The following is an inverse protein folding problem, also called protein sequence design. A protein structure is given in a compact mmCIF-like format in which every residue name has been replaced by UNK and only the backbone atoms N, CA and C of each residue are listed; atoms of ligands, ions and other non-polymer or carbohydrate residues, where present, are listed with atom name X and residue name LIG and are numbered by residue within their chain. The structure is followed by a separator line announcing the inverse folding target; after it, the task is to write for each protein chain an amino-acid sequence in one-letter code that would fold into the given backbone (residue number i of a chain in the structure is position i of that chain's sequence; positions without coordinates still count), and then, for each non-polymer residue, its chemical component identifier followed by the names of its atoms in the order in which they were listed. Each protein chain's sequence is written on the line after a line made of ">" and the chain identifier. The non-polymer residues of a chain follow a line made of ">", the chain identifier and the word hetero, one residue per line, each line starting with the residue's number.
data_IF_352086294643
#
_entry.id   IF_352086294643
#
_cell.length_a   1.000
_cell.length_b   1.000
_cell.length_c   1.000
_cell.angle_alpha   90.00
_cell.angle_beta   90.00
_cell.angle_gamma   90.00
#
_symmetry.space_group_name_H-M   'P 1'
#
loop_
_entity.id
_entity.type
_entity.pdbx_description
1 polymer ?
#
# COMPACT_ATOMS: atom_id res chain seq x y z
N UNK A 1 6.85 22.75 13.59
CA UNK A 1 5.30 22.59 13.06
C UNK A 1 5.30 23.07 11.47
N UNK A 2 4.93 24.61 11.45
CA UNK A 2 4.49 25.03 10.09
C UNK A 2 4.60 24.73 8.88
N UNK A 3 6.01 23.95 8.72
CA UNK A 3 6.33 23.44 7.18
C UNK A 3 5.38 22.52 6.79
N UNK A 4 5.44 21.00 7.87
CA UNK A 4 4.98 20.11 7.44
C UNK A 4 3.42 20.23 7.46
N UNK A 5 2.41 20.67 8.30
CA UNK A 5 1.33 21.04 8.60
C UNK A 5 1.09 22.13 7.24
N UNK A 6 1.90 23.14 6.62
CA UNK A 6 1.20 23.52 5.61
C UNK A 6 1.64 22.52 4.72
N UNK A 7 2.40 21.60 4.18
CA UNK A 7 2.54 20.16 3.55
C UNK A 7 1.03 19.56 3.54
N UNK A 8 0.72 19.83 4.78
CA UNK A 8 -0.66 18.88 4.62
C UNK A 8 -2.25 19.34 4.59
N UNK A 9 -1.69 20.74 4.11
CA UNK A 9 -2.99 21.73 4.21
C UNK A 9 -3.40 21.67 2.71
N UNK A 10 -1.61 22.22 2.39
CA UNK A 10 -1.39 22.25 0.42
C UNK A 10 -1.99 20.96 -0.02
N UNK A 11 -1.64 19.93 0.40
CA UNK A 11 -1.76 18.46 -0.22
C UNK A 11 -3.44 17.96 0.10
N UNK A 12 -4.44 19.11 1.10
CA UNK A 12 -5.91 18.99 1.03
C UNK A 12 -6.36 19.90 -0.57
N UNK A 13 -5.30 20.49 -0.79
CA UNK A 13 -5.74 21.28 -2.22
C UNK A 13 -6.90 20.54 -3.04
N UNK A 14 -7.99 21.24 -3.80
CA UNK A 14 -8.74 20.01 -4.72
C UNK A 14 -7.88 20.12 -5.76
N UNK A 15 -7.06 20.56 -6.24
CA UNK A 15 -6.12 20.72 -7.40
C UNK A 15 -5.28 19.38 -7.24
N UNK A 16 -4.81 18.81 -6.10
CA UNK A 16 -3.96 17.26 -5.56
C UNK A 16 -4.80 16.44 -5.77
N UNK A 17 -6.13 16.81 -5.21
CA UNK A 17 -6.97 15.38 -5.65
C UNK A 17 -7.46 15.37 -6.87
N UNK A 18 -7.34 15.95 -7.66
CA UNK A 18 -8.09 15.80 -9.10
C UNK A 18 -6.76 15.20 -9.88
N UNK A 19 -5.43 15.73 -9.46
CA UNK A 19 -4.01 15.35 -10.06
C UNK A 19 -4.14 13.97 -10.36
N UNK A 20 -4.05 13.90 -11.89
CA UNK A 20 -3.70 12.21 -12.17
C UNK A 20 -2.29 12.63 -13.05
N UNK A 21 -1.36 11.91 -12.60
CA UNK A 21 0.39 11.38 -13.43
C UNK A 21 0.14 10.56 -14.57
N UNK A 22 0.99 10.58 -15.44
CA UNK A 22 1.29 9.80 -16.75
C UNK A 22 0.97 8.50 -16.65
N UNK A 23 1.54 7.85 -14.93
CA UNK A 23 0.97 6.62 -14.97
C UNK A 23 0.42 6.24 -13.58
N UNK A 24 -0.68 7.07 -13.42
CA UNK A 24 -1.71 7.05 -12.61
C UNK A 24 -2.81 6.03 -12.73
N UNK A 25 -3.40 5.43 -12.03
CA UNK A 25 -4.33 4.31 -12.60
C UNK A 25 -5.59 5.18 -12.04
N UNK A 26 -5.35 6.27 -11.27
CA UNK A 26 -6.80 6.76 -10.72
C UNK A 26 -6.15 8.65 -10.22
N UNK A 27 -6.86 9.38 -9.95
CA UNK A 27 -6.78 10.59 -9.42
C UNK A 27 -6.00 10.32 -7.89
N UNK A 28 -5.05 11.72 -7.83
CA UNK A 28 -4.84 11.80 -6.24
C UNK A 28 -3.77 10.60 -5.73
N UNK A 29 -3.31 9.75 -6.73
CA UNK A 29 -2.34 8.65 -6.68
C UNK A 29 -1.10 9.60 -6.23
N UNK A 30 -0.71 10.48 -6.44
CA UNK A 30 0.41 11.52 -5.98
C UNK A 30 0.10 12.00 -5.01
N UNK A 31 -0.35 12.49 -4.82
CA UNK A 31 -1.09 13.36 -3.10
C UNK A 31 -1.03 11.95 -1.97
N UNK A 32 -1.60 10.82 -2.52
CA UNK A 32 -1.33 9.69 -1.38
C UNK A 32 -0.26 9.02 -1.24
N UNK A 33 0.80 8.71 -2.18
CA UNK A 33 2.23 8.29 -2.07
C UNK A 33 3.00 9.35 -1.08
N UNK A 34 2.80 10.79 -1.79
CA UNK A 34 3.32 11.67 -1.18
C UNK A 34 3.29 11.70 0.76
N UNK A 35 1.79 11.61 1.00
CA UNK A 35 1.50 12.00 2.46
C UNK A 35 2.16 10.58 2.98
N UNK A 36 2.10 9.23 2.44
CA UNK A 36 2.88 8.29 3.15
C UNK A 36 4.05 8.37 3.34
N UNK A 37 5.06 8.87 2.43
CA UNK A 37 6.18 9.00 2.00
C UNK A 37 6.63 10.52 3.72
N UNK A 38 5.86 11.37 3.51
CA UNK A 38 6.08 12.68 4.03
C UNK A 38 5.97 11.96 5.67
N UNK A 39 4.77 10.85 6.02
CA UNK A 39 4.27 10.45 7.10
C UNK A 39 5.83 9.87 7.77
N UNK A 40 5.91 8.90 6.74
CA UNK A 40 7.04 7.94 7.13
C UNK A 40 8.54 8.57 7.87
N UNK A 41 8.81 10.02 6.73
CA UNK A 41 10.02 10.84 6.96
C UNK A 41 9.63 11.27 8.27
N UNK A 42 8.26 12.23 8.62
CA UNK A 42 7.83 12.36 10.43
C UNK A 42 8.06 11.75 10.90
N UNK A 43 7.83 10.41 11.19
CA UNK A 43 7.89 9.16 12.18
C UNK A 43 9.29 9.06 12.44
N UNK A 44 10.47 8.78 11.45
CA UNK A 44 11.78 8.60 11.75
C UNK A 44 12.11 9.63 12.09
N UNK A 45 11.72 10.91 12.12
CA UNK A 45 12.51 12.05 12.56
C UNK A 45 12.81 12.00 14.31
N UNK A 46 14.30 12.63 14.12
CA UNK A 46 14.77 12.66 16.06
C UNK A 46 14.13 13.90 16.32
N UNK A 47 13.21 15.40 15.12
CA UNK A 47 12.54 16.21 15.73
C UNK A 47 11.53 16.16 16.62
N UNK A 48 10.97 15.98 17.40
CA UNK A 48 9.57 15.88 18.23
C UNK A 48 8.56 16.02 17.52
N UNK A 49 8.60 17.36 17.64
CA UNK A 49 8.33 18.48 16.87
C UNK A 49 7.18 18.02 15.38
N UNK A 50 8.35 17.80 14.70
CA UNK A 50 7.80 16.82 13.05
C UNK A 50 7.48 15.55 13.57
N UNK A 51 8.24 14.94 14.32
CA UNK A 51 7.24 13.42 14.54
C UNK A 51 5.80 13.28 15.28
N UNK A 52 5.76 14.32 16.13
CA UNK A 52 4.05 14.56 16.29
C UNK A 52 3.23 15.13 15.30
N UNK A 53 3.66 15.80 13.91
CA UNK A 53 3.09 15.76 13.00
C UNK A 53 2.48 14.57 12.25
N UNK A 54 2.96 13.13 12.14
CA UNK A 54 3.14 12.23 12.16
C UNK A 54 1.47 11.37 12.77
N UNK A 55 1.71 11.70 14.22
CA UNK A 55 0.45 11.36 15.03
C UNK A 55 -1.06 12.41 14.62
N UNK A 56 -0.98 13.26 14.50
CA UNK A 56 -2.10 14.32 13.90
C UNK A 56 -2.96 13.94 12.72
N UNK A 57 -1.92 13.70 11.78
CA UNK A 57 -2.58 13.27 10.66
C UNK A 57 -2.77 12.21 9.77
N UNK A 58 -2.35 11.25 10.30
CA UNK A 58 -2.36 9.82 10.03
C UNK A 58 -2.99 9.06 9.58
N UNK A 59 -4.62 9.67 9.98
CA UNK A 59 -5.82 9.18 9.12
C UNK A 59 -6.14 9.82 7.38
N UNK A 60 -5.30 10.80 7.19
CA UNK A 60 -5.44 11.78 6.08
C UNK A 60 -5.46 10.86 4.96
N UNK A 61 -4.23 9.96 4.59
CA UNK A 61 -4.16 9.13 3.77
C UNK A 61 -4.91 7.59 2.98
N UNK A 62 -5.77 7.88 4.18
CA UNK A 62 -7.08 7.10 3.99
C UNK A 62 -8.05 7.41 3.32
N UNK A 63 -8.51 8.94 4.09
CA UNK A 63 -9.26 9.79 3.17
C UNK A 63 -8.93 9.92 2.22
N UNK A 64 -7.79 10.71 1.72
CA UNK A 64 -7.49 11.17 0.24
C UNK A 64 -7.77 9.53 -0.36
N UNK A 65 -7.22 8.64 0.19
CA UNK A 65 -7.09 7.41 -1.00
C UNK A 65 -8.93 6.79 -1.02
N UNK A 66 -9.43 7.29 -0.18
CA UNK A 66 -11.10 6.42 -0.12
C UNK A 66 -11.63 7.65 -1.60
N UNK A 67 -11.40 8.88 -1.22
CA UNK A 67 -12.22 9.72 -1.98
C UNK A 67 -11.58 10.05 -3.39
N UNK A 68 -10.41 9.30 -3.61
CA UNK A 68 -9.47 9.44 -5.29
C UNK A 68 -10.11 7.96 -5.68
N UNK A 69 -10.71 7.17 -4.99
CA UNK A 69 -11.54 5.95 -5.56
C UNK A 69 -10.42 5.19 -5.45
N UNK A 70 -9.21 4.66 -5.11
CA UNK A 70 -8.29 3.94 -5.05
C UNK A 70 -8.65 2.49 -4.53
N UNK A 71 -9.51 2.52 -4.05
CA UNK A 71 -9.86 0.84 -3.01
C UNK A 71 -10.45 0.13 -4.15
N UNK A 72 -10.67 0.68 -5.73
CA UNK A 72 -11.44 -0.13 -6.55
C UNK A 72 -10.17 -0.67 -7.45
N UNK A 73 -9.29 -1.48 -7.06
CA UNK A 73 -8.03 -2.16 -7.70
C UNK A 73 -8.80 -3.65 -8.29
N UNK A 74 -9.43 -3.37 -9.60
CA UNK A 74 -9.34 -4.49 -10.18
C UNK A 74 -8.33 -5.73 -10.48
N UNK A 75 -8.18 -6.72 -10.60
CA UNK A 75 -7.22 -8.27 -10.78
C UNK A 75 -6.97 -7.59 -12.02
N UNK A 76 -6.07 -7.85 -12.33
CA UNK A 76 -5.14 -7.75 -13.87
C UNK A 76 -4.97 -9.11 -14.20
N UNK A 77 -5.34 -9.94 -14.73
CA UNK A 77 -4.91 -11.28 -15.70
C UNK A 77 -3.28 -10.89 -15.82
N UNK A 78 -2.53 -11.99 -16.05
CA UNK A 78 -1.21 -11.89 -16.41
C UNK A 78 -0.97 -12.20 -17.47
N UNK A 79 -0.68 -11.97 -18.41
CA UNK A 79 -0.49 -11.97 -20.00
C UNK A 79 0.55 -13.17 -20.06
N UNK A 80 0.44 -13.67 -21.00
CA UNK A 80 1.37 -14.62 -21.43
C UNK A 80 2.66 -13.88 -21.94
N UNK A 81 3.70 -14.14 -22.37
CA UNK A 81 5.20 -13.48 -23.30
C UNK A 81 4.35 -13.13 -24.66
N UNK A 82 4.15 -11.79 -24.98
CA UNK A 82 3.66 -10.80 -26.07
C UNK A 82 4.36 -10.27 -25.90
N UNK A 83 3.80 -9.25 -27.49
CA UNK A 83 4.43 -8.16 -27.84
C UNK A 83 4.06 -6.87 -26.95
N UNK A 84 3.17 -7.03 -26.01
CA UNK A 84 2.40 -6.26 -25.24
C UNK A 84 2.69 -6.07 -23.76
N UNK A 85 3.82 -7.32 -23.83
CA UNK A 85 4.19 -7.26 -22.13
C UNK A 85 4.37 -6.35 -21.42
N UNK A 86 5.36 -5.18 -21.99
CA UNK A 86 5.53 -3.87 -21.77
C UNK A 86 4.56 -3.19 -21.16
N UNK A 87 3.66 -2.73 -22.06
CA UNK A 87 2.34 -2.18 -21.30
C UNK A 87 1.70 -3.08 -20.20
N UNK A 88 1.45 -4.24 -20.36
CA UNK A 88 0.85 -5.10 -19.41
C UNK A 88 1.58 -5.03 -17.99
N UNK A 89 3.19 -5.08 -17.95
CA UNK A 89 3.83 -4.49 -17.15
C UNK A 89 3.57 -3.42 -16.17
N UNK A 90 3.78 -2.42 -17.01
CA UNK A 90 3.30 -0.71 -16.82
C UNK A 90 2.06 -0.39 -16.17
N UNK A 91 0.82 -1.44 -16.13
CA UNK A 91 -0.35 -0.97 -16.17
C UNK A 91 -0.32 -1.82 -15.53
N UNK A 92 0.04 -3.31 -14.31
CA UNK A 92 0.60 -3.71 -13.07
C UNK A 92 0.91 -3.00 -12.59
N UNK A 93 2.30 -2.59 -12.87
CA UNK A 93 3.05 -1.53 -11.70
C UNK A 93 2.63 -0.55 -11.43
N UNK A 94 1.35 0.00 -12.01
CA UNK A 94 0.78 1.45 -11.36
C UNK A 94 -0.37 0.78 -10.74
N UNK A 95 -0.85 0.24 -10.61
CA UNK A 95 -1.89 -0.32 -9.82
C UNK A 95 -1.14 -1.30 -8.53
N UNK A 96 -0.02 -2.23 -8.75
CA UNK A 96 0.34 -2.37 -7.66
C UNK A 96 1.66 -1.53 -6.73
N UNK A 97 1.58 -0.23 -7.25
CA UNK A 97 2.50 0.74 -6.35
C UNK A 97 0.78 1.69 -5.76
N UNK A 98 -0.64 1.79 -6.26
CA UNK A 98 -1.41 2.20 -5.76
C UNK A 98 -1.87 1.82 -4.52
N UNK A 99 -1.97 0.20 -4.92
CA UNK A 99 -2.53 -0.78 -3.89
C UNK A 99 -1.18 -0.94 -2.49
N UNK A 100 0.23 -0.90 -2.56
CA UNK A 100 1.71 -0.77 -2.08
C UNK A 100 1.12 0.49 -1.11
N UNK A 101 0.85 1.72 -1.69
CA UNK A 101 0.72 3.14 -1.09
C UNK A 101 -0.21 3.29 -0.25
N UNK A 102 -1.80 2.36 -0.04
CA UNK A 102 -2.68 2.36 0.86
C UNK A 102 -2.07 1.39 1.97
N UNK A 103 -1.69 0.22 1.36
CA UNK A 103 -1.07 -0.62 2.63
C UNK A 103 -0.11 -0.27 3.54
N UNK A 104 0.82 0.71 2.74
CA UNK A 104 1.91 1.45 3.44
C UNK A 104 1.53 2.40 4.54
N UNK A 105 -0.02 3.09 4.13
CA UNK A 105 -0.67 3.69 5.20
C UNK A 105 -1.48 3.07 6.25
N UNK A 106 -1.45 2.02 6.14
CA UNK A 106 -1.97 0.77 7.38
C UNK A 106 -0.63 0.75 8.22
N UNK A 107 0.56 0.33 7.55
CA UNK A 107 1.62 -0.32 8.38
C UNK A 107 1.53 1.18 9.39
N UNK A 108 2.21 2.42 8.71
CA UNK A 108 2.18 3.59 9.70
C UNK A 108 1.12 3.74 10.28
N UNK A 109 -0.07 3.37 10.41
CA UNK A 109 -1.09 3.78 11.38
C UNK A 109 -1.01 2.69 12.36
N UNK A 110 -0.48 1.95 12.56
CA UNK A 110 0.27 0.53 13.78
C UNK A 110 1.13 1.07 14.09
N UNK A 111 1.99 1.89 13.54
CA UNK A 111 3.98 2.03 14.16
C UNK A 111 2.95 3.40 14.98
N UNK A 112 2.43 4.13 14.03
CA UNK A 112 1.35 5.84 14.91
C UNK A 112 0.67 5.10 15.71
N UNK A 113 0.25 4.52 16.37
CA UNK A 113 -0.77 3.54 16.83
C UNK A 113 0.05 3.34 18.42
N UNK A 114 1.39 2.21 17.99
CA UNK A 114 2.25 1.49 18.96
C UNK A 114 2.92 3.10 19.62
N UNK A 115 2.95 4.18 18.93
CA UNK A 115 4.24 4.81 19.20
C UNK A 115 3.49 6.39 20.07
N UNK A 116 2.42 6.23 19.84
CA UNK A 116 1.35 7.91 20.41
C UNK A 116 0.85 7.35 21.52
N UNK A 117 0.09 6.04 21.58
CA UNK A 117 -1.03 5.01 22.63
C UNK A 117 -2.03 5.72 22.03
N UNK A 118 -2.43 6.25 20.95
CA UNK A 118 -4.13 6.44 20.04
C UNK A 118 -4.29 5.31 19.42
N UNK A 119 -5.45 4.68 18.86
CA UNK A 119 -6.00 3.89 18.55
C UNK A 119 -5.47 4.28 16.78
N UNK A 120 -5.65 2.66 16.11
CA UNK A 120 -5.15 3.01 14.82
C UNK A 120 -6.38 4.02 13.72
N UNK A 121 -6.43 4.80 13.21
CA UNK A 121 -7.08 5.25 12.27
C UNK A 121 -8.26 4.58 11.28
N UNK A 122 -7.78 2.83 10.53
CA UNK A 122 -8.42 2.48 9.95
C UNK A 122 -7.96 0.95 10.57
N UNK A 123 -8.88 0.51 10.01
CA UNK A 123 -9.07 -1.48 10.01
C UNK A 123 -8.89 -1.99 8.56
N UNK A 124 -7.97 -2.64 8.62
CA UNK A 124 -6.86 -3.44 7.32
C UNK A 124 -8.48 -4.81 7.24
N UNK A 125 -8.66 -5.20 8.19
CA UNK A 125 -9.79 -6.50 8.41
C UNK A 125 -11.23 -6.01 7.44
N UNK A 126 -11.71 -4.91 7.58
CA UNK A 126 -12.57 -4.16 6.23
C UNK A 126 -12.41 -3.98 5.27
N UNK A 127 -10.77 -4.06 5.27
CA UNK A 127 -10.49 -3.45 3.29
C UNK A 127 -10.85 -4.49 2.46
N UNK A 128 -11.44 -3.70 0.99
CA UNK A 128 -11.37 -4.18 0.11
C UNK A 128 -10.10 -4.86 -0.57
N UNK A 129 -9.07 -4.10 0.12
CA UNK A 129 -7.54 -4.69 -0.48
C UNK A 129 -6.84 -5.91 -0.49
N UNK A 130 -6.37 -6.28 -1.41
CA UNK A 130 -6.43 -7.47 -1.60
C UNK A 130 -4.53 -7.56 -1.07
N UNK A 131 -3.68 -8.59 -0.79
CA UNK A 131 -2.17 -8.27 -0.11
C UNK A 131 -1.37 -7.99 -0.67
N UNK A 132 -0.26 -7.49 -1.06
CA UNK A 132 1.02 -7.33 -2.32
C UNK A 132 1.38 -8.39 -2.64
N UNK A 133 1.57 -7.92 -4.02
CA UNK A 133 2.18 -9.33 -4.67
C UNK A 133 3.84 -9.46 -4.04
N UNK A 134 4.46 -9.93 -5.26
CA UNK A 134 5.92 -10.73 -4.27
C UNK A 134 6.60 -9.37 -4.78
N UNK A 135 7.26 -8.83 -3.66
CA UNK A 135 8.28 -7.97 -3.71
C UNK A 135 9.41 -7.90 -4.66
N UNK A 136 9.76 -9.50 -4.81
CA UNK A 136 10.67 -9.19 -6.42
C UNK A 136 9.75 -8.71 -7.78
N UNK A 137 8.67 -9.15 -7.49
CA UNK A 137 8.07 -8.74 -8.84
C UNK A 137 7.66 -7.92 -8.81
N UNK A 138 7.66 -6.89 -7.71
CA UNK A 138 7.46 -5.29 -7.79
C UNK A 138 8.91 -4.30 -8.25
N UNK A 139 9.91 -5.34 -7.36
CA UNK A 139 11.33 -4.91 -7.83
C UNK A 139 11.64 -4.59 -9.21
N UNK A 140 11.55 -5.56 -9.92
CA UNK A 140 11.91 -6.32 -10.81
C UNK A 140 12.08 -4.89 -11.71
N UNK A 141 13.54 -4.84 -13.06
CA UNK A 141 13.30 -4.07 -13.73
C UNK A 141 13.53 -4.07 -15.09
N UNK A 142 12.86 -4.84 -15.58
CA UNK A 142 12.32 -5.42 -16.61
C UNK A 142 11.05 -6.17 -16.80
N UNK A 143 10.09 -5.89 -18.29
CA UNK A 143 9.10 -6.85 -18.39
C UNK A 143 9.37 -8.25 -18.04
N UNK A 144 10.03 -9.03 -18.77
CA UNK A 144 10.58 -10.36 -18.74
C UNK A 144 11.57 -10.81 -17.41
N UNK A 145 11.49 -9.84 -16.29
CA UNK A 145 11.91 -10.52 -15.21
C UNK A 145 10.84 -10.68 -14.12
N UNK A 146 9.79 -9.08 -14.30
CA UNK A 146 8.51 -9.50 -13.87
C UNK A 146 7.68 -10.56 -14.19
N UNK A 147 7.70 -10.96 -15.28
CA UNK A 147 7.19 -11.89 -15.59
C UNK A 147 7.52 -13.23 -15.27
N UNK A 148 8.68 -13.44 -15.07
CA UNK A 148 9.10 -14.66 -14.44
C UNK A 148 9.09 -14.50 -12.96
N UNK A 149 8.72 -13.86 -12.46
CA UNK A 149 8.57 -13.82 -10.66
C UNK A 149 6.88 -14.04 -10.76
N UNK A 150 6.30 -13.53 -11.61
CA UNK A 150 5.00 -13.95 -11.05
C UNK A 150 4.67 -15.28 -11.98
N UNK A 151 5.48 -15.95 -12.78
CA UNK A 151 4.99 -17.67 -13.00
C UNK A 151 5.49 -18.32 -12.32
N UNK A 152 6.34 -17.91 -11.58
CA UNK A 152 6.65 -18.97 -10.37
C UNK A 152 5.69 -18.91 -9.72
N UNK A 153 5.55 -20.81 -9.32
CA UNK A 153 4.29 -21.53 -8.63
C UNK A 153 4.08 -21.11 -7.30
N UNK A 154 5.09 -20.24 -6.62
CA UNK A 154 4.56 -19.66 -4.99
C UNK A 154 4.61 -18.87 -5.48
N UNK A 155 4.57 -18.24 -6.69
CA UNK A 155 3.73 -16.62 -7.01
C UNK A 155 2.45 -16.82 -6.96
N UNK A 156 2.16 -17.69 -7.20
CA UNK A 156 0.33 -17.63 -7.62
C UNK A 156 -0.69 -18.02 -6.06
N UNK A 157 -0.35 -17.41 -5.20
CA UNK A 157 -1.11 -17.25 -4.27
C UNK A 157 -2.27 -16.14 -4.82
N UNK A 158 -3.54 -16.14 -4.98
CA UNK A 158 -4.86 -15.50 -5.25
C UNK A 158 -4.65 -14.08 -4.46
N UNK A 159 -5.00 -12.95 -5.11
CA UNK A 159 -4.78 -11.76 -4.16
C UNK A 159 -6.21 -11.61 -3.37
N UNK A 160 -5.48 -12.59 -1.99
CA UNK A 160 -6.56 -13.11 -0.59
C UNK A 160 -6.70 -11.46 -0.04
N UNK A 161 -7.48 -11.37 0.57
CA UNK A 161 -7.96 -10.16 1.59
C UNK A 161 -7.21 -10.72 2.90
N UNK A 162 -6.92 -9.39 3.57
CA UNK A 162 -6.30 -9.51 4.42
C UNK A 162 -7.17 -10.12 5.49
N UNK A 163 -8.63 -10.05 5.39
CA UNK A 163 -9.56 -10.93 6.36
C UNK A 163 -9.31 -11.98 6.53
N UNK A 164 -9.37 -12.77 5.15
CA UNK A 164 -9.05 -14.10 4.99
C UNK A 164 -7.40 -14.54 5.45
N UNK A 165 -6.48 -13.55 5.34
CA UNK A 165 -5.40 -14.20 5.70
C UNK A 165 -4.51 -14.44 7.39
N UNK A 166 -6.07 -13.14 8.05
CA UNK A 166 -6.03 -13.40 9.24
C UNK A 166 -6.61 -14.54 10.17
N UNK A 167 -7.71 -15.48 8.96
CA UNK A 167 -8.48 -16.32 9.78
C UNK A 167 -7.81 -17.59 9.38
N UNK A 168 -6.30 -17.43 7.87
CA UNK A 168 -5.71 -18.52 7.69
C UNK A 168 -5.03 -18.83 9.00
N UNK A 169 -4.16 -17.47 9.31
CA UNK A 169 -2.97 -17.97 10.06
C UNK A 169 -3.60 -18.53 11.78
N UNK A 170 -5.07 -18.73 12.26
CA UNK A 170 -5.58 -18.69 13.00
C UNK A 170 -6.03 -20.34 12.82
N UNK A 171 -5.96 -20.98 11.86
CA UNK A 171 -6.59 -22.20 11.56
C UNK A 171 -5.26 -23.19 11.91
N UNK A 172 -5.46 -24.94 12.25
CA UNK A 172 -4.70 -25.57 13.01
C UNK A 172 -3.97 -25.97 11.69
N UNK A 173 -4.36 -25.69 10.12
CA UNK A 173 -3.46 -25.92 9.24
C UNK A 173 -2.29 -25.10 9.03
N UNK A 174 -2.55 -24.37 9.48
CA UNK A 174 -1.31 -22.87 8.78
C UNK A 174 0.17 -23.58 9.00
N UNK A 175 0.66 -24.42 10.15
CA UNK A 175 1.43 -24.43 10.12
C UNK A 175 2.13 -25.74 9.17
N UNK A 176 1.19 -26.62 8.58
CA UNK A 176 1.60 -27.21 7.52
C UNK A 176 1.79 -26.45 6.42
N UNK A 177 0.84 -25.65 5.80
CA UNK A 177 0.72 -25.13 4.73
C UNK A 177 0.51 -23.48 5.01
N UNK A 178 1.24 -22.81 5.43
CA UNK A 178 1.57 -21.20 5.51
C UNK A 178 1.45 -20.60 4.15
N UNK A 179 0.80 -19.54 4.47
CA UNK A 179 0.34 -18.67 3.59
C UNK A 179 1.96 -18.04 2.47
N UNK A 180 2.24 -18.04 1.48
CA UNK A 180 3.22 -17.54 1.16
C UNK A 180 2.75 -15.75 0.69
N UNK A 181 3.13 -15.03 1.70
CA UNK A 181 2.99 -13.78 1.30
C UNK A 181 4.28 -12.93 1.01
N UNK A 182 4.13 -11.72 0.32
CA UNK A 182 5.41 -11.09 0.12
C UNK A 182 5.33 -10.41 1.63
N UNK A 183 6.84 -9.73 1.39
CA UNK A 183 7.60 -9.55 3.49
C UNK A 183 6.41 -8.04 3.21
N UNK A 184 6.53 -7.23 2.62
CA UNK A 184 5.66 -6.25 2.50
C UNK A 184 4.08 -6.69 3.45
N UNK A 185 3.79 -7.37 2.49
CA UNK A 185 2.30 -7.81 3.27
C UNK A 185 2.15 -8.75 4.56
N UNK A 186 3.55 -8.94 5.42
CA UNK A 186 3.37 -9.71 6.51
C UNK A 186 3.60 -8.17 7.37
N UNK A 187 4.21 -7.08 6.69
CA UNK A 187 4.49 -6.08 8.08
C UNK A 187 3.17 -5.48 7.82
N UNK A 188 2.31 -5.63 7.06
CA UNK A 188 1.08 -5.09 6.86
C UNK A 188 0.24 -6.20 8.27
N UNK A 189 0.11 -7.06 8.13
CA UNK A 189 -0.84 -8.41 8.52
C UNK A 189 -0.28 -7.86 10.57
N UNK A 190 1.85 -7.66 10.62
CA UNK A 190 1.51 -7.31 11.77
C UNK A 190 1.62 -6.02 12.72
N UNK A 191 1.78 -5.10 12.07
CA UNK A 191 0.98 -3.52 12.57
C UNK A 191 -0.30 -3.67 12.12
N UNK A 192 -0.88 -4.47 11.50
CA UNK A 192 -2.64 -4.33 11.85
C UNK A 192 -3.23 -5.11 13.59
N UNK A 193 -1.70 -5.37 14.01
CA UNK A 193 -2.75 -6.41 15.25
C UNK A 193 -2.76 -5.16 16.45
#
# INVERSE_FOLDING_TARGET
>A
MVALGSLFVCLSDATLITHRGPRDACDGVQLVLTALRGQLFALLSSDESIRATAFVWHGLGFYWARTCGMYTVGELSIPGPSQELQAHWHRWRTLETQKRAILGHYVLDGLISQTSGSPTSARHLISSLPTASSDAAFQATTADEWLKHMQQPLAYLPSVLFSEVYVSIFSPTYRTYPLNLSSFSIFVVIEGL
#
